data_IF_052650011620
#
_entry.id   IF_052650011620
#
_cell.length_a   1.000
_cell.length_b   1.000
_cell.length_c   1.000
_cell.angle_alpha   90.00
_cell.angle_beta   90.00
_cell.angle_gamma   90.00
#
_symmetry.space_group_name_H-M   'P 1'
#
loop_
_entity.id
_entity.type
_entity.pdbx_description
1 polymer ?
#
# COMPACT_ATOMS: atom_id res chain seq x y z
N UNK A 1 5.10 12.08 7.40
CA UNK A 1 5.33 12.85 6.06
C UNK A 1 6.79 12.51 5.54
N UNK A 2 7.94 12.22 5.67
CA UNK A 2 8.98 11.90 5.74
C UNK A 2 9.45 10.71 5.13
N UNK A 3 9.00 9.52 5.16
CA UNK A 3 9.05 8.38 4.80
C UNK A 3 7.88 8.19 4.15
N UNK A 4 6.93 8.71 3.80
CA UNK A 4 6.14 8.92 2.56
C UNK A 4 6.82 9.50 1.26
N UNK A 5 7.23 11.08 1.68
CA UNK A 5 8.18 11.19 0.61
C UNK A 5 9.24 10.46 0.05
N UNK A 6 9.67 9.76 0.93
CA UNK A 6 10.70 8.60 1.05
C UNK A 6 10.42 7.34 0.09
N UNK A 7 9.47 7.30 -0.19
CA UNK A 7 8.55 5.67 -1.06
C UNK A 7 8.49 6.60 -2.40
N UNK A 8 8.23 7.77 -2.75
CA UNK A 8 8.09 8.63 -3.73
C UNK A 8 9.57 8.62 -5.02
N UNK A 9 10.62 8.40 -4.08
CA UNK A 9 11.44 8.78 -4.05
C UNK A 9 12.38 7.75 -4.96
N UNK A 10 12.34 6.42 -4.18
CA UNK A 10 12.59 5.31 -4.46
C UNK A 10 12.54 4.31 -5.59
N UNK A 11 10.97 4.90 -6.30
CA UNK A 11 10.52 3.83 -7.21
C UNK A 11 9.94 4.77 -8.58
N UNK A 12 11.06 4.40 -9.81
CA UNK A 12 10.38 3.55 -11.07
C UNK A 12 9.20 3.41 -11.29
N UNK A 13 8.57 4.00 -11.94
CA UNK A 13 6.61 3.85 -12.33
C UNK A 13 6.69 3.16 -13.99
N UNK A 14 7.83 2.69 -14.64
CA UNK A 14 7.33 2.14 -15.76
C UNK A 14 6.81 0.77 -15.61
N UNK A 15 5.46 1.30 -16.66
CA UNK A 15 4.24 -0.35 -16.33
C UNK A 15 4.67 -1.17 -17.22
N UNK A 16 4.97 -2.30 -16.49
CA UNK A 16 5.59 -3.69 -17.97
C UNK A 16 4.27 -3.69 -18.39
N UNK A 17 3.99 -4.21 -19.67
CA UNK A 17 3.05 -4.50 -20.54
C UNK A 17 3.31 -6.15 -20.75
N UNK A 18 2.17 -6.45 -20.29
CA UNK A 18 2.34 -8.15 -21.11
C UNK A 18 1.36 -8.46 -22.11
N UNK A 19 1.28 -9.64 -22.08
CA UNK A 19 -0.03 -9.81 -23.32
C UNK A 19 -1.42 -10.02 -22.34
N UNK A 20 -2.57 -9.71 -23.05
CA UNK A 20 -4.07 -10.39 -22.26
C UNK A 20 -4.02 -11.53 -22.43
N UNK A 21 -4.88 -11.89 -21.36
CA UNK A 21 -4.76 -13.28 -21.43
C UNK A 21 -5.84 -13.82 -22.09
N UNK A 22 -6.13 -14.94 -22.92
CA UNK A 22 -7.22 -15.70 -23.61
C UNK A 22 -8.50 -15.93 -22.74
N UNK A 23 -9.06 -15.83 -23.22
CA UNK A 23 -10.66 -16.01 -21.71
C UNK A 23 -10.73 -17.40 -21.37
N UNK A 24 -10.42 -18.33 -22.50
CA UNK A 24 -10.45 -20.01 -22.27
C UNK A 24 -9.39 -20.38 -20.74
N UNK A 25 -7.95 -19.08 -20.76
CA UNK A 25 -7.48 -19.61 -19.57
C UNK A 25 -7.81 -18.83 -18.47
N UNK A 26 -9.13 -17.85 -18.30
CA UNK A 26 -9.87 -17.23 -16.90
C UNK A 26 -10.46 -17.72 -16.86
N UNK A 27 -11.46 -18.36 -17.47
CA UNK A 27 -12.91 -18.80 -17.50
C UNK A 27 -12.98 -20.26 -16.54
N UNK A 28 -12.11 -20.82 -16.67
CA UNK A 28 -11.97 -21.96 -15.68
C UNK A 28 -11.92 -21.50 -14.19
N UNK A 29 -11.13 -20.31 -14.04
CA UNK A 29 -11.12 -19.60 -12.81
C UNK A 29 -12.69 -18.72 -12.46
N UNK A 30 -13.02 -18.38 -12.83
CA UNK A 30 -14.30 -17.37 -12.93
C UNK A 30 -15.13 -18.68 -12.27
N UNK A 31 -15.04 -19.62 -13.30
CA UNK A 31 -16.41 -21.05 -13.04
C UNK A 31 -16.01 -21.66 -11.78
N UNK A 32 -14.99 -21.86 -11.24
CA UNK A 32 -14.44 -22.70 -10.52
C UNK A 32 -14.31 -21.74 -9.24
N UNK A 33 -14.13 -20.72 -9.35
CA UNK A 33 -13.58 -19.99 -8.13
C UNK A 33 -14.22 -19.76 -6.93
N UNK A 34 -15.82 -20.13 -6.99
CA UNK A 34 -16.50 -20.57 -5.96
C UNK A 34 -16.06 -22.26 -4.82
N UNK A 35 -15.92 -22.92 -5.75
CA UNK A 35 -15.63 -24.44 -5.30
C UNK A 35 -13.99 -24.00 -4.52
N UNK A 36 -13.13 -23.16 -5.24
CA UNK A 36 -12.02 -23.07 -4.86
C UNK A 36 -11.85 -22.39 -3.39
N UNK A 37 -12.56 -21.54 -3.64
CA UNK A 37 -12.37 -20.76 -1.95
C UNK A 37 -13.01 -21.53 -0.99
N UNK A 38 -14.08 -22.58 -1.21
CA UNK A 38 -15.05 -23.59 -0.49
C UNK A 38 -13.58 -24.49 0.22
N UNK A 39 -13.31 -25.09 -0.73
CA UNK A 39 -11.64 -26.03 -0.80
C UNK A 39 -10.55 -25.48 -0.30
N UNK A 40 -10.33 -24.38 -0.15
CA UNK A 40 -9.35 -23.29 0.39
C UNK A 40 -9.46 -23.19 1.68
N UNK A 41 -11.15 -22.31 1.84
CA UNK A 41 -11.19 -22.57 3.73
C UNK A 41 -11.03 -23.70 4.49
N UNK A 42 -11.50 -24.65 3.88
CA UNK A 42 -11.22 -26.14 4.44
C UNK A 42 -10.12 -26.49 4.60
N UNK A 43 -9.14 -26.10 3.79
CA UNK A 43 -7.49 -26.36 3.85
C UNK A 43 -6.74 -25.14 5.17
N UNK A 44 -7.85 -24.48 4.91
CA UNK A 44 -7.62 -23.71 6.23
C UNK A 44 -7.90 -23.21 7.26
N UNK A 45 -9.06 -23.88 7.89
CA UNK A 45 -9.51 -24.35 8.89
C UNK A 45 -9.19 -24.04 10.40
N UNK A 46 -7.49 -24.45 10.36
CA UNK A 46 -7.28 -24.28 11.55
C UNK A 46 -7.11 -22.77 11.78
N UNK A 47 -6.71 -21.69 10.88
CA UNK A 47 -6.35 -20.23 10.94
C UNK A 47 -7.89 -19.70 11.47
N UNK A 48 -8.97 -20.45 11.17
CA UNK A 48 -10.44 -20.10 11.86
C UNK A 48 -10.51 -20.50 12.97
N UNK A 49 -9.81 -21.91 13.53
CA UNK A 49 -10.41 -21.88 14.61
C UNK A 49 -9.14 -21.40 16.06
N UNK A 50 -7.96 -21.24 15.29
CA UNK A 50 -7.31 -20.08 16.42
C UNK A 50 -8.15 -18.51 16.44
N UNK A 51 -9.15 -18.60 16.07
CA UNK A 51 -10.34 -16.77 16.32
C UNK A 51 -10.88 -17.56 17.60
N UNK A 52 -11.04 -18.79 18.24
CA UNK A 52 -12.20 -18.86 18.95
C UNK A 52 -13.29 -18.92 18.16
N UNK A 53 -13.33 -19.40 16.75
CA UNK A 53 -14.79 -19.39 15.73
C UNK A 53 -15.04 -20.48 15.80
N UNK A 54 -16.76 -21.00 15.90
CA UNK A 54 -16.99 -22.20 15.28
C UNK A 54 -16.08 -22.51 13.32
N UNK A 55 -15.53 -23.03 13.37
CA UNK A 55 -15.15 -23.45 11.62
C UNK A 55 -16.68 -23.83 11.04
N UNK A 56 -17.08 -24.86 11.51
CA UNK A 56 -18.96 -25.03 10.78
C UNK A 56 -19.19 -23.46 10.85
N UNK A 57 -19.54 -22.94 12.09
CA UNK A 57 -20.67 -21.62 11.70
C UNK A 57 -19.97 -20.88 10.89
N UNK A 58 -18.15 -20.50 10.51
CA UNK A 58 -17.64 -20.08 9.60
C UNK A 58 -18.11 -19.96 8.22
N UNK A 59 -17.63 -21.49 7.79
CA UNK A 59 -17.65 -22.15 6.62
C UNK A 59 -19.34 -22.08 6.42
N UNK A 60 -20.02 -22.31 7.02
CA UNK A 60 -21.69 -22.44 6.84
C UNK A 60 -21.89 -21.03 6.04
N UNK A 61 -21.17 -19.74 7.14
CA UNK A 61 -21.49 -18.66 6.77
C UNK A 61 -20.75 -18.13 5.43
N UNK A 62 -19.47 -19.06 5.15
CA UNK A 62 -18.95 -18.53 3.38
C UNK A 62 -19.30 -18.87 2.36
N UNK A 63 -19.98 -20.01 2.50
CA UNK A 63 -21.03 -20.88 1.38
C UNK A 63 -22.36 -20.42 1.44
N UNK A 64 -23.31 -19.88 2.45
CA UNK A 64 -24.90 -19.18 2.34
C UNK A 64 -24.33 -17.81 1.59
N UNK A 65 -23.37 -17.42 1.35
CA UNK A 65 -22.41 -16.15 0.73
C UNK A 65 -21.83 -15.96 -0.63
N UNK A 66 -21.63 -17.38 -0.87
CA UNK A 66 -20.84 -18.05 -2.17
C UNK A 66 -21.95 -17.56 -3.51
N UNK A 67 -23.25 -17.75 -3.16
CA UNK A 67 -24.07 -17.65 -4.60
C UNK A 67 -23.87 -15.28 -4.71
N UNK A 68 -24.03 -15.06 -3.69
CA UNK A 68 -23.86 -13.55 -3.75
C UNK A 68 -22.35 -13.04 -3.94
N UNK A 69 -21.59 -13.70 -3.84
CA UNK A 69 -20.05 -13.34 -4.31
C UNK A 69 -19.93 -13.81 -5.99
N UNK A 70 -20.31 -14.87 -6.40
CA UNK A 70 -20.47 -15.02 -7.68
C UNK A 70 -21.48 -14.16 -8.41
N UNK A 71 -22.69 -13.89 -8.04
CA UNK A 71 -23.39 -12.71 -8.50
C UNK A 71 -22.91 -11.20 -8.47
N UNK A 72 -21.80 -10.69 -7.59
CA UNK A 72 -21.38 -9.55 -7.30
C UNK A 72 -19.81 -10.11 -8.30
N UNK A 73 -19.12 -10.70 -8.75
CA UNK A 73 -18.02 -11.11 -9.84
C UNK A 73 -18.41 -10.90 -10.97
N UNK A 74 -19.75 -11.70 -11.48
CA UNK A 74 -20.39 -10.97 -12.52
C UNK A 74 -20.49 -9.94 -12.84
N UNK A 75 -21.42 -9.46 -12.14
CA UNK A 75 -21.62 -7.90 -11.81
C UNK A 75 -20.10 -6.98 -11.95
N UNK A 76 -18.96 -7.54 -11.75
CA UNK A 76 -18.65 -6.59 -12.10
C UNK A 76 -17.56 -6.90 -13.24
N UNK A 77 -17.57 -7.85 -13.49
CA UNK A 77 -16.75 -8.38 -14.89
C UNK A 77 -17.81 -7.97 -16.22
N UNK A 78 -19.18 -8.19 -15.68
CA UNK A 78 -20.06 -7.18 -17.19
C UNK A 78 -20.00 -5.80 -16.98
N UNK A 79 -19.02 -5.02 -15.95
CA UNK A 79 -19.17 -4.09 -15.31
C UNK A 79 -17.60 -3.22 -16.31
N UNK A 80 -16.51 -3.98 -16.40
CA UNK A 80 -15.26 -4.27 -16.77
C UNK A 80 -15.46 -4.03 -18.29
N UNK A 81 -16.23 -4.49 -19.07
CA UNK A 81 -16.58 -5.32 -20.44
C UNK A 81 -15.51 -6.86 -20.75
N UNK A 82 -14.78 -6.29 -22.05
CA UNK A 82 -13.94 -7.86 -22.13
C UNK A 82 -12.32 -7.35 -21.32
N UNK A 83 -12.35 -8.36 -20.24
CA UNK A 83 -11.19 -8.12 -19.31
C UNK A 83 -10.19 -9.47 -20.14
N UNK A 84 -10.46 -10.20 -21.12
CA UNK A 84 -9.90 -11.13 -21.57
C UNK A 84 -9.95 -11.27 -22.90
N UNK A 85 -9.11 -11.37 -24.24
CA UNK A 85 -9.34 -11.51 -25.31
C UNK A 85 -9.70 -12.84 -25.73
N UNK A 86 -10.25 -13.07 -26.88
CA UNK A 86 -10.37 -14.81 -27.83
C UNK A 86 -9.25 -15.11 -28.00
N UNK A 87 -7.82 -14.30 -28.24
CA UNK A 87 -6.61 -14.89 -28.49
C UNK A 87 -5.95 -14.25 -27.97
N UNK A 88 -4.28 -14.63 -27.81
CA UNK A 88 -3.21 -13.50 -26.63
C UNK A 88 -3.70 -12.11 -27.77
N UNK A 89 -4.67 -11.13 -26.64
CA UNK A 89 -4.59 -10.04 -26.94
C UNK A 89 -3.34 -8.67 -26.79
N UNK A 90 -4.24 -7.41 -26.95
CA UNK A 90 -3.18 -6.61 -26.94
C UNK A 90 -2.35 -6.48 -25.69
N UNK A 91 -0.92 -5.76 -25.72
CA UNK A 91 -0.09 -5.70 -24.36
C UNK A 91 -1.38 -4.83 -23.36
N UNK A 92 -1.30 -5.22 -22.13
CA UNK A 92 -2.31 -4.92 -20.61
C UNK A 92 -1.13 -4.04 -19.48
N UNK A 93 -1.36 -3.43 -18.86
CA UNK A 93 -0.61 -3.31 -17.89
C UNK A 93 -0.15 -4.54 -16.75
N UNK A 94 0.68 -4.81 -16.32
CA UNK A 94 1.00 -5.97 -15.64
C UNK A 94 0.65 -5.27 -14.08
N UNK A 95 -0.68 -5.89 -13.31
CA UNK A 95 -1.19 -5.82 -12.04
C UNK A 95 -0.14 -6.52 -10.95
N UNK A 96 -0.50 -6.09 -9.91
CA UNK A 96 0.27 -6.54 -8.81
C UNK A 96 -1.13 -6.54 -7.60
N UNK A 97 -0.96 -7.93 -7.16
CA UNK A 97 -1.58 -8.45 -6.34
C UNK A 97 -1.69 -7.64 -4.67
N UNK A 98 -0.70 -7.39 -4.65
CA UNK A 98 -0.26 -6.44 -3.82
C UNK A 98 -0.70 -5.36 -4.06
N UNK A 99 -1.20 -4.51 -4.38
CA UNK A 99 -1.74 -2.76 -5.11
C UNK A 99 -3.04 -3.42 -5.02
N UNK A 100 -3.43 -4.44 -5.59
CA UNK A 100 -5.34 -4.32 -5.28
C UNK A 100 -5.44 -4.54 -4.33
N UNK A 101 -4.67 -5.69 -3.35
CA UNK A 101 -4.90 -6.16 -2.06
C UNK A 101 -5.17 -4.45 -1.04
N UNK A 102 -4.15 -3.33 -1.64
CA UNK A 102 -3.83 -2.25 -0.44
C UNK A 102 -5.26 -1.54 -1.19
N UNK A 103 -5.81 -1.23 -2.26
CA UNK A 103 -6.91 -0.56 -2.64
C UNK A 103 -7.85 -1.56 -1.76
N UNK A 104 -7.95 -2.06 -2.03
CA UNK A 104 -8.78 -3.21 -0.87
C UNK A 104 -9.07 -2.90 0.49
N UNK A 105 -7.51 -3.29 1.14
CA UNK A 105 -7.57 -2.93 2.66
C UNK A 105 -8.14 -1.41 2.65
N UNK A 106 -7.78 -0.22 1.65
CA UNK A 106 -8.22 0.83 2.32
C UNK A 106 -9.36 1.00 2.29
N UNK A 107 -10.24 0.83 1.59
CA UNK A 107 -11.73 0.39 1.20
C UNK A 107 -12.46 -0.07 2.30
N UNK A 108 -11.90 -1.39 2.91
CA UNK A 108 -11.73 -1.93 4.31
C UNK A 108 -11.76 -1.56 5.27
N UNK A 109 -10.79 -0.49 5.59
CA UNK A 109 -10.27 0.36 6.53
C UNK A 109 -11.46 1.41 7.01
N UNK A 110 -11.96 1.95 5.52
CA UNK A 110 -12.69 3.00 6.17
C UNK A 110 -13.70 2.57 6.03
N UNK A 111 -14.21 1.37 5.33
CA UNK A 111 -15.72 1.12 6.06
C UNK A 111 -16.08 0.47 7.39
N UNK A 112 -14.86 0.20 8.19
CA UNK A 112 -14.74 0.13 9.26
C UNK A 112 -14.42 0.90 10.55
N UNK A 113 -14.00 2.00 9.69
CA UNK A 113 -13.87 3.46 10.61
C UNK A 113 -15.18 3.84 10.45
N UNK A 114 -15.93 3.98 9.29
CA UNK A 114 -17.55 4.21 9.67
C UNK A 114 -18.45 3.91 10.07
N UNK A 115 -18.58 2.12 10.65
CA UNK A 115 -18.94 1.91 11.23
C UNK A 115 -18.27 1.29 12.97
N UNK A 116 -17.44 1.88 13.50
CA UNK A 116 -17.26 2.15 14.54
C UNK A 116 -16.34 1.16 15.49
N UNK A 117 -16.19 -0.01 14.41
CA UNK A 117 -15.57 -1.32 14.55
C UNK A 117 -13.70 -1.15 14.99
N UNK A 118 -13.34 0.38 14.76
CA UNK A 118 -12.06 0.50 14.75
C UNK A 118 -11.46 -0.47 16.06
N UNK A 119 -11.98 -0.53 17.38
CA UNK A 119 -11.12 -0.92 18.60
C UNK A 119 -11.07 -2.07 18.25
N UNK A 120 -12.07 -3.07 18.05
CA UNK A 120 -11.82 -4.45 17.75
C UNK A 120 -11.12 -5.28 16.57
N UNK A 121 -10.57 -4.21 15.58
CA UNK A 121 -10.01 -4.92 14.53
C UNK A 121 -8.28 -5.44 14.73
N UNK A 122 -7.72 -5.17 15.99
CA UNK A 122 -6.47 -5.32 16.11
C UNK A 122 -5.86 -6.45 16.14
N UNK A 123 -7.14 -7.58 16.46
CA UNK A 123 -7.22 -8.88 17.04
C UNK A 123 -7.68 -9.62 15.44
N UNK A 124 -8.45 -9.36 15.34
CA UNK A 124 -9.23 -9.67 14.11
C UNK A 124 -8.48 -9.27 12.70
N UNK A 125 -7.81 -8.84 12.31
CA UNK A 125 -6.92 -8.44 11.55
C UNK A 125 -5.56 -9.13 11.15
N UNK A 126 -4.85 -9.74 12.11
CA UNK A 126 -3.55 -10.48 12.62
C UNK A 126 -4.45 -11.79 12.03
N UNK A 127 -5.17 -12.28 12.73
CA UNK A 127 -5.85 -14.01 12.30
C UNK A 127 -6.65 -13.59 10.95
N UNK A 128 -7.57 -13.14 10.19
CA UNK A 128 -7.94 -12.72 8.85
C UNK A 128 -7.06 -12.37 8.11
N UNK A 129 -5.83 -11.84 8.03
CA UNK A 129 -4.77 -11.84 7.50
C UNK A 129 -3.85 -13.33 7.12
N UNK A 130 -3.74 -13.91 8.48
CA UNK A 130 -3.07 -15.92 8.36
C UNK A 130 -4.22 -16.43 7.85
N UNK A 131 -5.69 -16.53 7.93
CA UNK A 131 -6.62 -17.57 7.38
C UNK A 131 -6.70 -16.77 5.85
N UNK A 132 -6.76 -15.67 5.20
CA UNK A 132 -6.62 -14.97 3.90
C UNK A 132 -4.97 -15.04 3.38
N UNK A 133 -4.34 -15.29 4.18
CA UNK A 133 -2.79 -15.61 3.58
C UNK A 133 -2.42 -17.20 3.52
N UNK A 134 -3.79 -17.70 4.18
CA UNK A 134 -3.30 -19.61 3.21
C UNK A 134 -4.67 -19.69 2.59
N UNK A 135 -5.76 -18.97 2.45
CA UNK A 135 -6.65 -18.86 1.26
C UNK A 135 -6.11 -18.77 -0.34
N UNK A 136 -5.62 -17.77 0.17
CA UNK A 136 -4.61 -17.13 -0.81
C UNK A 136 -3.34 -17.63 -1.88
N UNK A 137 -2.26 -18.31 -0.95
CA UNK A 137 -1.58 -19.41 -0.91
C UNK A 137 -2.49 -20.63 -2.07
N UNK A 138 -3.41 -21.24 -1.19
CA UNK A 138 -3.91 -22.59 -1.79
C UNK A 138 -4.39 -22.15 -3.19
N UNK A 139 -5.23 -21.08 -3.32
CA UNK A 139 -5.80 -21.16 -4.24
C UNK A 139 -4.82 -20.66 -5.55
N UNK A 140 -3.76 -19.99 -5.26
CA UNK A 140 -2.08 -19.89 -5.95
C UNK A 140 -1.78 -20.99 -6.64
N UNK A 141 -1.86 -22.18 -5.95
CA UNK A 141 -1.38 -23.77 -6.08
C UNK A 141 -2.60 -23.83 -7.14
N UNK A 142 -3.52 -23.93 -6.98
CA UNK A 142 -4.69 -24.74 -7.79
C UNK A 142 -5.20 -23.75 -9.25
N UNK A 143 -3.37 -23.37 -9.55
CA UNK A 143 -3.87 -23.20 -11.29
C UNK A 143 -4.80 -21.67 -11.67
N UNK A 144 -4.90 -21.19 -10.81
CA UNK A 144 -5.70 -19.67 -11.30
C UNK A 144 -4.50 -18.66 -11.65
N UNK A 145 -3.75 -18.69 -10.53
CA UNK A 145 -2.57 -17.41 -10.61
C UNK A 145 -1.12 -18.28 -10.70
N UNK A 146 -0.83 -18.66 -10.95
CA UNK A 146 0.65 -19.53 -10.55
C UNK A 146 1.50 -19.49 -11.92
N UNK A 147 0.66 -19.77 -13.21
CA UNK A 147 1.79 -20.10 -14.39
C UNK A 147 1.45 -19.13 -15.40
N UNK A 148 0.60 -18.16 -15.62
CA UNK A 148 0.48 -17.64 -17.29
C UNK A 148 1.26 -16.00 -17.40
N UNK A 149 2.29 -15.92 -18.48
CA UNK A 149 2.92 -14.96 -18.57
C UNK A 149 1.25 -13.89 -19.46
N UNK A 150 0.76 -13.70 -18.88
CA UNK A 150 -0.21 -12.65 -19.51
C UNK A 150 -1.16 -11.92 -18.50
N UNK A 151 -1.62 -10.89 -18.71
CA UNK A 151 -2.52 -10.15 -17.84
C UNK A 151 -3.88 -9.75 -17.60
N UNK A 152 -4.81 -9.28 -17.10
CA UNK A 152 -6.13 -8.92 -17.47
C UNK A 152 -6.55 -7.66 -17.66
N UNK A 153 -6.94 -7.00 -18.89
CA UNK A 153 -7.31 -5.80 -19.10
C UNK A 153 -8.89 -4.92 -18.43
N UNK A 154 -7.90 -5.13 -17.06
CA UNK A 154 -9.11 -4.57 -15.46
C UNK A 154 -8.65 -2.99 -15.98
N UNK A 155 -9.92 -1.53 -14.96
CA UNK A 155 -9.70 -0.86 -14.92
C UNK A 155 -8.67 -0.56 -13.59
N UNK A 156 -8.43 0.70 -13.57
CA UNK A 156 -7.81 0.97 -12.11
C UNK A 156 -7.89 0.39 -10.87
N UNK A 157 -7.03 -0.39 -9.89
CA UNK A 157 -7.14 -1.24 -9.18
C UNK A 157 -8.07 -0.36 -8.07
N UNK A 158 -7.73 1.03 -7.96
CA UNK A 158 -9.07 1.71 -6.89
C UNK A 158 -10.83 1.44 -7.92
N UNK A 159 -10.82 1.45 -9.29
CA UNK A 159 -12.03 1.52 -10.07
C UNK A 159 -12.82 -0.38 -9.98
N UNK A 160 -11.67 -1.24 -10.04
CA UNK A 160 -12.04 -2.14 -9.66
C UNK A 160 -12.56 -2.27 -8.46
N UNK A 161 -11.80 -1.82 -7.10
CA UNK A 161 -12.42 -1.63 -6.00
C UNK A 161 -13.59 -1.19 -5.88
N UNK A 162 -13.94 -0.31 -6.44
CA UNK A 162 -14.96 0.63 -6.17
C UNK A 162 -16.02 -0.27 -7.14
N UNK A 163 -15.91 -0.39 -8.12
CA UNK A 163 -16.79 -1.39 -9.04
C UNK A 163 -17.52 -2.77 -8.22
N UNK A 164 -16.22 -3.72 -7.61
CA UNK A 164 -16.92 -4.69 -6.45
C UNK A 164 -17.14 -4.21 -5.58
N UNK A 165 -17.57 -3.43 -4.88
CA UNK A 165 -17.88 -2.73 -3.92
C UNK A 165 -19.41 -2.40 -4.62
N UNK A 166 -19.82 -1.85 -5.62
CA UNK A 166 -20.93 -1.51 -5.73
C UNK A 166 -22.04 -2.69 -5.84
N UNK A 167 -21.34 -3.59 -6.99
CA UNK A 167 -21.81 -4.67 -7.17
C UNK A 167 -21.97 -5.87 -5.69
N UNK A 168 -20.80 -5.89 -4.86
CA UNK A 168 -21.42 -6.19 -3.67
C UNK A 168 -22.62 -5.29 -2.87
N UNK A 169 -22.58 -4.21 -3.08
CA UNK A 169 -23.80 -3.15 -2.35
C UNK A 169 -25.37 -4.07 -2.45
N UNK A 170 -25.22 -3.86 -3.98
CA UNK A 170 -26.21 -4.51 -4.80
C UNK A 170 -27.02 -5.81 -4.11
N UNK A 171 -25.99 -6.33 -3.98
CA UNK A 171 -26.38 -7.75 -3.60
C UNK A 171 -26.44 -8.49 -1.47
N UNK A 172 -26.43 -7.36 -1.30
CA UNK A 172 -26.52 -7.40 0.34
C UNK A 172 -25.25 -7.86 1.00
N UNK A 173 -23.80 -8.47 -0.05
CA UNK A 173 -22.67 -8.70 0.54
C UNK A 173 -22.18 -7.63 1.87
N UNK A 174 -22.62 -6.14 2.00
CA UNK A 174 -21.75 -5.43 2.02
C UNK A 174 -22.10 -5.22 3.73
N UNK A 175 -23.15 -5.16 4.28
CA UNK A 175 -23.40 -5.80 6.28
C UNK A 175 -22.33 -6.27 6.66
N UNK A 176 -21.40 -6.70 5.98
CA UNK A 176 -20.40 -7.89 6.65
C UNK A 176 -19.26 -7.47 6.48
N UNK A 177 -17.83 -6.88 6.60
CA UNK A 177 -16.70 -6.37 6.25
C UNK A 177 -15.63 -7.29 5.54
N UNK A 178 -16.45 -8.40 6.54
CA UNK A 178 -15.59 -10.17 5.66
C UNK A 178 -15.50 -10.17 4.56
N UNK A 179 -16.93 -9.69 3.71
CA UNK A 179 -17.11 -10.46 2.39
C UNK A 179 -16.26 -9.88 1.37
N UNK A 180 -16.15 -7.99 1.55
CA UNK A 180 -15.54 -8.03 0.65
C UNK A 180 -13.88 -8.48 0.82
N UNK A 181 -13.23 -9.10 1.61
CA UNK A 181 -11.80 -9.71 1.50
C UNK A 181 -12.25 -10.74 1.12
N UNK A 182 -13.24 -11.62 0.82
CA UNK A 182 -13.27 -12.93 0.03
C UNK A 182 -13.42 -12.61 -0.94
N UNK A 183 -13.78 -11.87 -1.41
CA UNK A 183 -14.32 -11.21 -2.96
C UNK A 183 -12.84 -10.46 -4.03
N UNK A 184 -12.17 -10.19 -2.53
CA UNK A 184 -11.00 -9.50 -2.88
C UNK A 184 -9.92 -10.68 -3.19
N UNK A 185 -10.02 -11.81 -2.21
CA UNK A 185 -8.97 -13.20 -2.52
C UNK A 185 -9.25 -13.56 -3.78
N UNK A 186 -10.21 -13.71 -4.48
CA UNK A 186 -10.60 -14.55 -5.70
C UNK A 186 -10.16 -13.53 -7.01
N UNK A 187 -9.56 -12.41 -6.66
CA UNK A 187 -9.37 -11.47 -7.52
C UNK A 187 -7.26 -10.99 -7.82
N UNK A 188 -7.05 -11.91 -6.88
CA UNK A 188 -5.38 -11.81 -6.60
C UNK A 188 -4.91 -13.12 -7.42
N UNK A 189 -5.52 -13.67 -7.86
CA UNK A 189 -5.59 -15.05 -8.86
C UNK A 189 -5.20 -14.80 -10.04
N UNK A 190 -3.89 -13.48 -10.24
CA UNK A 190 -3.66 -13.42 -11.64
C UNK A 190 -2.34 -12.80 -11.68
N UNK A 191 -1.47 -12.70 -10.88
CA UNK A 191 -0.59 -11.92 -10.71
C UNK A 191 1.01 -12.63 -10.45
N UNK A 192 1.48 -11.90 -11.49
CA UNK A 192 3.19 -11.95 -11.75
C UNK A 192 3.97 -10.68 -11.27
N UNK A 193 5.32 -11.13 -10.51
CA UNK A 193 6.06 -9.99 -10.72
C UNK A 193 6.25 -9.48 -11.65
N UNK A 194 6.60 -8.23 -11.94
CA UNK A 194 7.19 -7.26 -12.99
C UNK A 194 8.40 -7.84 -12.40
N UNK A 195 9.59 -8.26 -13.31
CA UNK A 195 11.20 -8.23 -13.44
C UNK A 195 11.62 -6.70 -13.95
N UNK A 196 12.40 -5.45 -13.68
CA UNK A 196 12.80 -4.69 -14.67
C UNK A 196 14.78 -4.65 -14.10
N UNK A 197 15.21 -4.29 -14.94
CA UNK A 197 16.42 -4.06 -15.17
C UNK A 197 16.97 -3.28 -13.62
N UNK A 198 17.76 -3.53 -13.18
CA UNK A 198 18.42 -2.73 -11.88
C UNK A 198 19.01 -1.77 -11.84
N UNK A 199 19.12 -0.76 -11.64
CA UNK A 199 19.38 0.88 -11.68
C UNK A 199 20.83 0.48 -11.65
N UNK A 200 21.63 0.77 -12.46
CA UNK A 200 23.20 1.35 -12.24
C UNK A 200 23.66 2.31 -10.92
N UNK A 201 24.65 2.12 -10.29
CA UNK A 201 25.15 3.49 -9.51
C UNK A 201 25.14 4.50 -9.36
N UNK A 202 25.91 4.64 -10.99
CA UNK A 202 25.90 5.91 -11.15
C UNK A 202 24.73 7.19 -11.88
N UNK A 203 24.07 6.07 -11.87
CA UNK A 203 22.31 6.42 -12.38
C UNK A 203 21.63 6.67 -11.34
N UNK A 204 21.77 6.24 -10.30
CA UNK A 204 21.14 6.48 -8.52
C UNK A 204 22.22 7.45 -8.11
N UNK A 205 23.34 7.68 -8.13
CA UNK A 205 23.97 8.60 -7.81
C UNK A 205 23.57 9.84 -7.33
N UNK A 206 23.39 10.67 -8.41
CA UNK A 206 22.61 12.22 -8.31
C UNK A 206 21.32 12.08 -7.81
N UNK A 207 20.36 11.19 -7.65
CA UNK A 207 19.32 11.11 -7.49
C UNK A 207 19.68 11.02 -5.31
N UNK A 208 20.29 10.79 -4.83
CA UNK A 208 20.85 10.85 -3.60
C UNK A 208 21.12 12.26 -3.19
N UNK A 209 22.20 12.83 -3.99
CA UNK A 209 22.90 13.87 -3.41
C UNK A 209 21.79 15.31 -3.82
N UNK A 210 20.48 14.91 -4.67
CA UNK A 210 19.64 16.09 -4.79
C UNK A 210 18.64 16.10 -4.15
N UNK A 211 18.40 15.07 -3.11
CA UNK A 211 17.00 14.53 -3.01
C UNK A 211 16.44 15.65 -1.74
N UNK A 212 17.32 16.56 -1.23
CA UNK A 212 16.68 17.41 -0.26
C UNK A 212 16.93 19.02 -0.57
N UNK A 213 16.90 18.83 -1.98
CA UNK A 213 16.47 19.95 -3.04
C UNK A 213 15.19 20.15 -3.91
N UNK A 214 15.29 18.79 -4.62
CA UNK A 214 14.03 17.87 -4.56
C UNK A 214 13.04 18.22 -3.82
N UNK A 215 13.30 17.76 -2.17
CA UNK A 215 11.92 18.03 -1.59
C UNK A 215 11.98 19.32 -1.39
N UNK A 216 12.92 19.99 -1.06
CA UNK A 216 12.34 21.33 -0.70
C UNK A 216 11.77 22.35 -1.79
N UNK A 217 11.91 21.91 -2.81
CA UNK A 217 11.12 22.54 -4.52
C UNK A 217 9.97 22.27 -4.39
N UNK A 218 9.55 20.89 -4.20
CA UNK A 218 8.23 20.23 -4.28
C UNK A 218 7.48 20.03 -3.19
N UNK A 219 7.87 20.70 -1.69
CA UNK A 219 7.27 21.33 -0.70
C UNK A 219 6.84 22.44 -1.01
N UNK A 220 7.73 23.55 -1.74
CA UNK A 220 7.19 24.71 -2.41
C UNK A 220 6.56 25.09 -3.04
N UNK A 221 6.58 23.89 -4.09
CA UNK A 221 5.28 23.56 -5.05
C UNK A 221 3.89 23.63 -4.43
N UNK A 222 3.74 22.85 -3.72
CA UNK A 222 2.59 22.07 -3.18
C UNK A 222 2.24 22.98 -1.86
N UNK A 223 2.90 24.37 -1.32
CA UNK A 223 2.53 25.05 -0.32
C UNK A 223 1.02 25.74 -0.14
N UNK A 224 0.40 25.94 -1.34
CA UNK A 224 -1.00 26.10 -1.46
C UNK A 224 -1.97 24.83 -1.05
N UNK A 225 -1.20 23.82 -0.81
CA UNK A 225 -2.12 22.68 0.42
C UNK A 225 -1.92 23.05 2.00
N UNK A 226 -0.81 23.80 1.89
CA UNK A 226 -1.16 23.95 3.56
C UNK A 226 -1.19 25.29 3.75
N UNK A 227 -1.88 26.07 2.88
CA UNK A 227 -2.13 27.87 3.19
C UNK A 227 -3.91 27.10 3.18
N UNK A 228 -4.40 26.75 2.37
CA UNK A 228 -5.70 25.87 2.01
C UNK A 228 -6.14 25.10 3.56
N UNK A 229 -5.46 24.77 4.34
CA UNK A 229 -6.01 24.58 5.43
C UNK A 229 -5.25 25.03 7.05
N UNK A 230 -4.95 26.82 6.44
CA UNK A 230 -4.87 27.55 7.29
C UNK A 230 -3.26 27.23 8.42
N UNK A 231 -2.48 26.59 7.83
CA UNK A 231 -0.90 26.36 7.93
C UNK A 231 -0.38 27.80 7.41
N UNK A 232 0.59 28.46 8.13
CA UNK A 232 1.77 28.94 7.59
C UNK A 232 2.72 28.10 7.31
N UNK A 233 2.43 28.63 5.33
CA UNK A 233 3.86 27.47 5.02
C UNK A 233 5.03 27.83 5.20
N UNK A 234 5.53 29.62 5.64
CA UNK A 234 6.93 29.74 6.12
C UNK A 234 7.05 29.23 7.15
N UNK A 235 6.16 29.12 8.44
CA UNK A 235 6.63 28.49 9.46
C UNK A 235 6.79 27.17 9.49
N UNK A 236 5.80 26.76 9.02
CA UNK A 236 5.70 25.56 8.50
C UNK A 236 7.44 24.59 7.72
N UNK A 237 7.67 25.15 6.41
CA UNK A 237 8.54 24.97 5.71
C UNK A 237 10.04 25.14 6.77
N UNK A 238 10.24 26.12 7.52
CA UNK A 238 11.74 26.07 8.45
C UNK A 238 11.33 25.48 9.51
N UNK A 239 10.29 24.56 10.21
CA UNK A 239 10.26 23.33 10.73
C UNK A 239 10.49 21.87 10.32
N UNK A 240 10.41 21.96 8.80
CA UNK A 240 11.00 21.04 8.33
C UNK A 240 12.05 21.32 7.69
N UNK A 241 12.87 22.49 7.02
CA UNK A 241 14.56 22.79 7.01
C UNK A 241 14.78 22.08 8.37
N UNK A 242 14.86 22.35 9.34
CA UNK A 242 15.11 22.33 10.62
C UNK A 242 15.97 20.88 11.03
N UNK A 243 14.92 19.93 10.01
CA UNK A 243 15.25 18.26 10.22
C UNK A 243 15.67 17.56 9.56
N UNK A 244 16.13 18.75 8.09
CA UNK A 244 16.71 18.13 7.22
C UNK A 244 18.48 17.33 7.47
N UNK A 245 18.87 18.25 8.28
CA UNK A 245 20.39 17.46 9.01
C UNK A 245 19.99 16.05 9.24
N UNK A 246 18.88 15.76 10.24
CA UNK A 246 18.58 14.76 10.86
C UNK A 246 18.18 13.10 9.45
N UNK A 247 17.19 14.09 8.62
CA UNK A 247 16.90 13.51 7.31
C UNK A 247 17.74 12.67 6.13
N UNK A 248 18.57 13.42 6.70
CA UNK A 248 19.72 13.36 5.44
C UNK A 248 21.13 12.33 6.23
N UNK A 249 21.22 12.66 7.45
CA UNK A 249 21.87 11.27 8.68
C UNK A 249 21.09 10.22 8.24
N UNK A 250 19.75 9.84 8.35
CA UNK A 250 18.65 8.80 7.98
C UNK A 250 18.71 7.95 6.54
N UNK A 251 19.21 9.56 5.39
CA UNK A 251 19.17 8.17 4.20
C UNK A 251 20.88 7.87 3.99
N UNK A 252 21.50 8.29 5.07
CA UNK A 252 23.00 8.11 4.81
C UNK A 252 23.20 6.73 5.51
N UNK A 253 22.51 6.72 6.73
CA UNK A 253 22.49 5.43 7.56
C UNK A 253 21.71 4.06 6.47
N UNK A 254 20.58 4.72 5.67
CA UNK A 254 19.75 3.88 5.48
C UNK A 254 20.98 2.98 4.06
N UNK A 255 21.23 4.17 3.63
CA UNK A 255 22.16 3.56 2.26
C UNK A 255 23.22 2.63 2.59
N UNK A 256 23.64 2.93 3.84
CA UNK A 256 24.55 2.08 3.95
C UNK A 256 24.18 0.76 4.71
N UNK A 257 23.24 0.35 5.25
CA UNK A 257 22.42 -0.68 5.77
C UNK A 257 21.87 -1.34 4.57
N UNK A 258 21.44 -0.88 3.63
CA UNK A 258 20.96 -1.79 1.90
C UNK A 258 21.90 -2.96 1.85
N UNK A 259 22.86 -2.32 1.47
CA UNK A 259 24.25 -2.75 0.66
C UNK A 259 24.15 -2.06 -0.65
N UNK A 260 24.55 -3.10 -1.65
CA UNK A 260 24.76 -2.73 -2.89
C UNK A 260 22.89 -2.78 -3.56
N UNK A 261 22.42 -2.10 -3.51
CA UNK A 261 21.03 -1.83 -4.21
C UNK A 261 20.97 -1.22 -5.38
N UNK A 262 22.05 -1.02 -5.77
CA UNK A 262 22.05 -0.73 -7.43
C UNK A 262 23.25 -1.15 -7.80
N UNK A 263 23.40 -1.73 -9.69
CA UNK A 263 24.66 -2.42 -10.00
C UNK A 263 25.58 -2.04 -10.66
N UNK A 264 27.32 -1.88 -10.45
CA UNK A 264 28.08 -1.33 -10.98
C UNK A 264 28.33 -1.38 -12.18
N UNK A 265 27.15 -1.83 -12.90
CA UNK A 265 27.29 -2.02 -14.63
C UNK A 265 25.78 -2.51 -14.90
N UNK A 266 24.99 -2.79 -16.22
CA UNK A 266 23.76 -3.31 -16.46
C UNK A 266 23.76 -4.82 -16.13
N UNK A 267 22.59 -4.19 -14.54
CA UNK A 267 22.44 -5.29 -13.64
C UNK A 267 21.11 -6.43 -13.83
N UNK A 268 21.34 -7.31 -12.75
CA UNK A 268 20.76 -8.80 -13.20
C UNK A 268 18.90 -7.64 -13.08
N UNK A 269 18.17 -8.58 -13.29
CA UNK A 269 16.46 -7.98 -13.47
C UNK A 269 15.71 -8.34 -12.12
N UNK A 270 15.29 -6.87 -11.07
CA UNK A 270 14.92 -6.97 -9.80
C UNK A 270 13.55 -6.90 -10.28
N UNK A 271 12.80 -7.17 -9.18
CA UNK A 271 11.06 -7.02 -8.54
C UNK A 271 11.19 -5.85 -8.71
N UNK A 272 9.98 -5.06 -9.48
CA UNK A 272 9.68 -3.98 -9.42
C UNK A 272 8.70 -3.73 -8.53
N UNK A 273 8.92 -2.69 -7.91
CA UNK A 273 8.25 -2.41 -6.79
C UNK A 273 7.55 -0.99 -6.74
N UNK A 274 6.65 -0.75 -6.25
CA UNK A 274 5.15 0.35 -5.89
C UNK A 274 5.81 0.72 -5.24
N UNK A 275 5.28 2.23 -5.34
CA UNK A 275 5.24 3.49 -4.52
C UNK A 275 4.19 3.18 -3.00
N UNK A 276 3.45 2.87 -3.57
CA UNK A 276 1.74 2.69 -2.82
C UNK A 276 2.07 1.36 -1.93
N UNK A 277 2.99 0.62 -2.10
CA UNK A 277 2.98 -0.75 -1.06
C UNK A 277 4.02 -0.33 0.08
N UNK A 278 5.30 0.41 -0.29
CA UNK A 278 6.20 1.03 0.17
C UNK A 278 5.26 2.06 1.10
N UNK A 279 4.65 3.12 1.03
CA UNK A 279 3.65 4.07 1.28
C UNK A 279 2.68 2.97 2.20
N UNK A 280 2.11 2.01 2.34
CA UNK A 280 1.52 1.50 3.44
C UNK A 280 2.45 0.91 4.56
N UNK A 281 3.30 0.41 4.05
CA UNK A 281 4.25 -0.33 5.04
C UNK A 281 4.25 1.04 6.18
N UNK A 282 4.83 1.94 5.25
CA UNK A 282 5.55 3.09 6.54
C UNK A 282 4.03 3.45 6.79
N UNK A 283 3.01 3.73 6.46
CA UNK A 283 1.74 4.02 7.18
C UNK A 283 1.16 3.59 8.19
N UNK A 284 1.64 1.95 8.18
CA UNK A 284 1.23 1.03 9.17
C UNK A 284 2.30 0.63 10.20
N UNK A 285 3.61 1.13 10.09
CA UNK A 285 4.61 1.26 11.09
C UNK A 285 4.05 2.86 11.67
N UNK A 286 3.87 4.02 11.17
CA UNK A 286 3.33 5.50 11.93
C UNK A 286 2.25 5.04 12.85
N UNK A 287 1.50 4.05 11.84
CA UNK A 287 0.20 4.46 13.07
C UNK A 287 0.51 3.32 13.75
N UNK A 288 1.05 2.38 14.00
CA UNK A 288 1.75 1.62 15.30
C UNK A 288 2.22 2.36 16.16
N UNK A 289 3.11 3.24 15.68
CA UNK A 289 3.93 4.16 16.87
C UNK A 289 3.12 4.96 17.52
N UNK A 290 1.90 5.70 16.24
CA UNK A 290 0.75 6.52 17.24
C UNK A 290 0.21 6.04 18.00
N UNK A 291 -0.77 4.66 17.65
CA UNK A 291 -1.57 4.08 18.88
C UNK A 291 -0.65 3.73 19.95
N UNK A 292 0.44 3.67 20.11
CA UNK A 292 1.03 3.47 21.31
C UNK A 292 1.34 4.20 22.11
N UNK A 293 1.62 5.60 21.45
CA UNK A 293 1.31 6.98 22.22
C UNK A 293 0.45 7.06 22.59
N UNK A 294 -0.89 6.33 21.98
CA UNK A 294 -2.66 6.94 22.40
C UNK A 294 -2.84 7.73 21.90
N UNK A 295 -2.27 8.06 20.41
CA UNK A 295 -2.81 9.00 19.34
C UNK A 295 -3.28 8.58 18.07
N UNK A 296 -4.37 7.73 18.26
CA UNK A 296 -4.97 7.11 17.32
C UNK A 296 -5.83 7.90 16.53
N UNK A 297 -6.31 8.66 17.10
CA UNK A 297 -7.49 9.45 16.87
C UNK A 297 -7.18 10.92 16.36
N UNK A 298 -5.75 11.79 17.16
CA UNK A 298 -5.42 12.68 16.33
C UNK A 298 -4.51 12.65 14.99
N UNK A 299 -3.87 11.27 14.66
CA UNK A 299 -3.36 10.81 13.63
C UNK A 299 -4.21 10.87 12.05
N UNK A 300 -5.57 10.45 12.94
CA UNK A 300 -6.60 10.16 12.33
C UNK A 300 -6.76 11.53 11.07
N UNK A 301 -7.22 12.55 11.66
CA UNK A 301 -7.37 13.78 11.61
C UNK A 301 -6.58 14.81 10.82
N UNK A 302 -5.34 14.33 11.12
CA UNK A 302 -4.06 14.98 10.49
C UNK A 302 -3.80 14.12 9.52
N UNK A 303 -4.14 12.97 8.91
CA UNK A 303 -3.92 12.28 8.09
C UNK A 303 -4.88 12.44 6.92
N UNK A 304 -6.23 13.24 6.98
CA UNK A 304 -6.77 13.47 5.94
C UNK A 304 -6.27 15.00 5.56
N UNK A 305 -5.81 16.13 6.39
CA UNK A 305 -5.54 17.28 5.87
C UNK A 305 -3.92 16.95 5.12
N UNK A 306 -3.03 16.23 5.81
CA UNK A 306 -1.85 16.09 4.98
C UNK A 306 -1.62 15.34 4.00
N UNK A 307 -2.68 14.62 3.54
CA UNK A 307 -2.65 13.54 2.65
C UNK A 307 -3.18 14.53 1.32
N UNK A 308 -3.32 15.86 0.93
CA UNK A 308 -3.93 16.20 0.08
C UNK A 308 -1.83 16.96 -0.34
N UNK A 309 -1.30 17.86 0.73
CA UNK A 309 -0.07 17.93 0.55
C UNK A 309 1.17 16.57 0.38
N UNK A 310 1.09 16.00 1.30
CA UNK A 310 1.88 14.67 0.82
C UNK A 310 1.87 14.15 -0.33
N UNK A 311 0.44 14.42 -1.14
CA UNK A 311 -0.01 13.42 -2.35
C UNK A 311 1.08 14.23 -3.48
N UNK A 312 0.76 15.44 -3.53
CA UNK A 312 1.29 16.86 -3.90
C UNK A 312 2.68 16.73 -4.24
N UNK A 313 3.49 16.37 -2.99
CA UNK A 313 4.93 16.71 -2.57
C UNK A 313 5.47 14.92 -3.71
N UNK A 314 4.91 13.69 -3.00
CA UNK A 314 5.23 12.81 -3.61
C UNK A 314 4.92 12.68 -4.94
N UNK A 315 4.10 13.06 -6.12
CA UNK A 315 4.02 13.17 -7.18
C UNK A 315 4.64 14.08 -7.77
N UNK A 316 4.88 15.27 -7.23
CA UNK A 316 6.28 16.80 -7.70
C UNK A 316 7.66 15.29 -7.48
N UNK A 317 7.96 15.07 -6.64
CA UNK A 317 9.59 13.86 -6.30
C UNK A 317 9.31 12.90 -7.15
N UNK A 318 7.96 12.30 -7.43
CA UNK A 318 8.11 11.60 -8.41
C UNK A 318 8.65 12.03 -10.39
N UNK A 319 7.60 12.85 -10.47
CA UNK A 319 8.17 13.68 -11.59
C UNK A 319 9.52 14.72 -11.61
N UNK A 320 10.29 14.81 -10.49
CA UNK A 320 11.19 15.57 -10.82
C UNK A 320 12.40 14.44 -10.47
N UNK A 321 12.02 13.59 -9.75
CA UNK A 321 13.35 12.34 -9.04
C UNK A 321 13.65 11.79 -9.77
N UNK A 322 14.37 10.85 -9.49
CA UNK A 322 15.04 9.25 -10.61
C UNK A 322 13.57 8.54 -10.64
N UNK A 323 12.50 8.45 -9.84
CA UNK A 323 11.18 7.73 -10.30
C UNK A 323 10.75 7.82 -11.18
N UNK A 324 10.79 9.21 -11.21
CA UNK A 324 10.41 9.88 -13.12
C UNK A 324 10.42 9.18 -14.57
N UNK A 325 11.72 9.16 -14.19
CA UNK A 325 12.74 9.43 -15.56
C UNK A 325 12.91 7.84 -15.94
N UNK A 326 13.43 6.84 -15.45
CA UNK A 326 14.26 5.25 -15.49
C UNK A 326 13.49 4.88 -15.71
N UNK A 327 14.24 3.40 -16.19
CA UNK A 327 13.17 2.28 -16.48
C UNK A 327 13.46 0.92 -15.77
N UNK A 328 14.61 1.62 -14.72
CA UNK A 328 15.34 0.18 -14.28
C UNK A 328 14.58 0.42 -12.47
N UNK A 329 15.43 -0.76 -11.64
CA UNK A 329 14.73 -1.01 -10.16
C UNK A 329 15.73 -0.89 -9.38
N UNK A 330 15.91 -1.12 -8.16
CA UNK A 330 16.51 -0.83 -7.52
C UNK A 330 16.18 -2.31 -6.54
N UNK A 331 17.36 -3.37 -5.95
CA UNK A 331 17.38 -4.43 -5.38
C UNK A 331 17.77 -4.04 -3.93
N UNK A 332 16.10 -3.60 -3.23
CA UNK A 332 15.88 -3.32 -1.55
C UNK A 332 15.50 -4.78 -1.59
N UNK A 333 15.29 -4.89 0.26
CA UNK A 333 14.83 -5.73 0.87
C UNK A 333 13.39 -5.36 0.91
N UNK A 334 12.39 -6.71 1.71
CA UNK A 334 11.01 -6.15 1.60
C UNK A 334 10.54 -5.16 1.97
N UNK A 335 9.37 -4.43 1.94
CA UNK A 335 8.77 -2.91 2.59
C UNK A 335 8.74 -2.97 3.46
N UNK A 336 8.52 -3.92 4.46
CA UNK A 336 8.37 -3.83 5.56
C UNK A 336 10.12 -3.54 6.24
N UNK A 337 11.33 -4.62 5.65
CA UNK A 337 12.33 -4.34 5.77
C UNK A 337 13.13 -3.12 5.54
N UNK A 338 12.78 -2.40 4.52
CA UNK A 338 12.70 -0.89 4.53
C UNK A 338 12.59 0.02 5.15
N UNK A 339 10.47 -0.17 6.13
CA UNK A 339 10.60 0.74 6.63
C UNK A 339 11.47 0.27 7.93
N UNK A 340 11.32 -0.76 8.70
CA UNK A 340 12.23 -1.24 9.88
C UNK A 340 13.45 -0.62 9.97
N UNK A 341 14.54 -0.85 8.72
CA UNK A 341 15.68 -0.36 8.24
C UNK A 341 15.82 1.05 8.38
N UNK A 342 14.37 2.29 7.93
CA UNK A 342 14.52 3.32 7.95
C UNK A 342 14.44 3.85 9.45
N UNK A 343 12.91 3.42 10.01
CA UNK A 343 12.66 3.43 11.45
C UNK A 343 13.77 3.52 12.55
N UNK A 344 15.04 2.57 12.37
CA UNK A 344 16.27 2.28 12.95
C UNK A 344 17.57 3.06 12.64
N UNK A 345 17.17 4.08 11.35
CA UNK A 345 18.03 5.12 11.01
C UNK A 345 17.51 6.27 11.46
N UNK A 346 16.28 6.62 11.15
CA UNK A 346 15.64 7.82 12.01
C UNK A 346 15.89 8.30 13.48
N UNK A 347 15.77 6.85 13.90
CA UNK A 347 16.31 7.11 15.50
C UNK A 347 17.17 7.51 16.11
N UNK A 348 18.42 6.44 14.83
CA UNK A 348 19.99 6.91 15.19
C UNK A 348 20.60 8.33 15.04
N UNK A 349 19.71 8.80 13.95
CA UNK A 349 20.36 10.07 13.30
C UNK A 349 19.38 11.31 13.80
N UNK A 350 18.83 11.19 15.00
CA UNK A 350 17.85 11.84 16.01
C UNK A 350 16.35 12.51 15.50
N UNK A 351 16.54 11.90 14.08
CA UNK A 351 15.01 12.28 13.43
C UNK A 351 13.89 11.82 13.94
N UNK A 352 14.12 10.39 14.61
CA UNK A 352 12.79 9.74 15.39
C UNK A 352 13.08 9.41 16.85
N UNK A 353 13.26 10.39 17.46
CA UNK A 353 13.29 10.61 18.83
C UNK A 353 11.97 11.29 19.61
N UNK A 354 11.41 10.88 20.81
CA UNK A 354 10.32 11.86 21.03
C UNK A 354 11.06 13.25 21.48
N UNK A 355 11.96 13.66 21.96
CA UNK A 355 12.22 15.27 21.90
C UNK A 355 12.03 16.24 20.27
N UNK A 356 12.55 14.81 19.33
CA UNK A 356 12.51 15.94 18.25
C UNK A 356 10.95 15.60 17.54
N UNK A 357 10.03 14.68 17.69
CA UNK A 357 8.97 15.18 17.47
C UNK A 357 7.72 15.55 18.20
N UNK A 358 8.08 15.92 19.57
CA UNK A 358 7.68 16.98 20.50
C UNK A 358 8.17 18.57 19.72
N UNK A 359 9.07 18.72 19.26
CA UNK A 359 9.50 19.73 18.85
C UNK A 359 8.96 20.17 17.64
N UNK A 360 9.04 19.23 16.70
CA UNK A 360 8.62 18.66 15.35
C UNK A 360 6.87 19.48 15.61
N UNK A 361 6.13 18.63 16.71
CA UNK A 361 4.96 18.94 16.95
C UNK A 361 4.51 20.26 17.37
N UNK A 362 5.53 21.08 18.39
CA UNK A 362 5.06 22.07 18.60
C UNK A 362 5.67 23.41 17.61
N UNK A 363 6.62 22.85 16.39
CA UNK A 363 6.31 23.69 15.01
C UNK A 363 5.39 23.83 14.75
N UNK A 364 4.95 22.76 14.26
CA UNK A 364 3.51 22.57 13.52
C UNK A 364 2.57 23.42 13.94
N UNK A 365 2.41 23.01 15.84
CA UNK A 365 1.08 23.92 16.07
C UNK A 365 1.72 25.63 15.96
N UNK A 366 2.30 26.06 15.95
CA UNK A 366 3.30 27.30 15.77
C UNK A 366 3.15 27.82 14.62
N UNK A 367 2.93 26.92 13.85
CA UNK A 367 2.42 26.84 11.99
C UNK A 367 1.30 27.04 11.72
N UNK A 368 0.04 27.26 12.74
CA UNK A 368 -1.49 27.27 12.36
C UNK A 368 -2.46 25.61 12.79
N UNK A 369 -1.56 24.47 13.62
CA UNK A 369 -2.57 23.17 13.98
C UNK A 369 -2.50 23.29 15.47
N UNK A 370 -3.51 24.56 15.53
CA UNK A 370 -3.78 24.47 17.16
C UNK A 370 -4.17 22.94 17.81
N UNK A 371 -5.27 22.45 17.15
CA UNK A 371 -5.79 21.01 17.39
C UNK A 371 -4.62 19.73 17.64
N UNK A 372 -3.09 20.40 17.77
CA UNK A 372 -1.92 19.46 17.97
C UNK A 372 -1.34 19.85 19.51
N UNK A 373 -1.85 21.12 20.31
CA UNK A 373 -1.42 21.32 20.98
C UNK A 373 -1.45 20.42 22.50
N UNK A 374 -2.42 19.78 22.86
CA UNK A 374 -2.62 19.08 23.48
C UNK A 374 -1.87 17.57 23.52
N UNK A 375 -1.73 17.39 22.19
CA UNK A 375 -1.15 15.88 21.72
C UNK A 375 0.33 15.75 21.52
N UNK A 376 0.92 17.14 21.59
CA UNK A 376 2.22 17.29 20.96
C UNK A 376 2.94 16.99 22.69
N UNK A 377 3.08 17.33 23.63
CA UNK A 377 3.60 16.62 24.83
C UNK A 377 3.48 14.89 25.56
N UNK A 378 2.32 14.87 24.59
CA UNK A 378 1.70 13.21 24.72
C UNK A 378 2.40 12.18 23.76
N UNK A 379 3.13 13.02 22.63
CA UNK A 379 4.33 12.24 21.90
C UNK A 379 5.52 11.67 22.20
N UNK A 380 5.13 9.92 22.55
CA UNK A 380 6.16 9.24 23.06
C UNK A 380 6.62 8.18 21.90
N UNK A 381 7.68 7.77 21.69
CA UNK A 381 8.51 6.60 20.95
C UNK A 381 9.26 6.02 21.27
N UNK A 382 8.50 4.40 21.30
CA UNK A 382 9.78 3.92 21.24
C UNK A 382 10.52 2.53 20.03
#
# INVERSE_FOLDING_TARGET
>A
MLLLIFSSLLLSVSSQMIPQCPCSLVEPCYNNGADYITQCADRCQNHFTSLGLSYPAARKCIIDKVPAVTDAVECATKSFGQVCAARPGPLVPKRYSETLQLAAFRELNEMIFRSGLAGEMGVLSKVAKKALGCITKCMKQRGCAGSKQCGLALPSDTQVVKTFKQCGQQRGLLTTPMMLLLIFSSLLLSVSSQMIPQCTCDELGPCYDNIADILTQCADRCQNHFTSIGISYPTARQCILDRLPGFSGTLTCAKNNFGNVCAAAPGPMVPKRYAETLQLAAFRELSGMLNQSGLGGAAAALGKVARKAVGCIAKCVRTRGCAGTKTCGLSLPSDNQIVSTFKSCASSSGLLTTSSLQQMCGCMVGAGIPQLADSCPKLVIS
#
